data_IF_087857208756
#
_entry.id   IF_087857208756
#
_cell.length_a   1.000
_cell.length_b   1.000
_cell.length_c   1.000
_cell.angle_alpha   90.00
_cell.angle_beta   90.00
_cell.angle_gamma   90.00
#
_symmetry.space_group_name_H-M   'P 1'
#
loop_
_entity.id
_entity.type
_entity.pdbx_description
1 polymer ?
#
# COMPACT_ATOMS: atom_id res chain seq x y z
N UNK A 1 -1.74 37.99 18.06
CA UNK A 1 -2.57 37.49 18.35
C UNK A 1 -2.91 36.11 17.85
N UNK A 2 -3.02 34.97 18.72
CA UNK A 2 -4.13 33.49 17.26
C UNK A 2 -5.43 33.87 17.03
N UNK A 3 -5.77 33.23 16.06
CA UNK A 3 -7.74 33.54 16.23
C UNK A 3 -7.88 31.89 15.65
N UNK A 4 -8.85 31.23 15.67
CA UNK A 4 -9.36 29.97 15.25
C UNK A 4 -11.07 30.35 14.20
N UNK A 5 -10.31 30.41 13.06
CA UNK A 5 -11.07 30.38 11.54
C UNK A 5 -11.28 28.97 10.87
N UNK A 6 -12.46 29.42 10.26
CA UNK A 6 -13.16 28.44 9.35
C UNK A 6 -12.76 28.49 7.54
N UNK A 7 -11.95 27.55 7.28
CA UNK A 7 -11.33 27.90 5.49
C UNK A 7 -12.24 28.00 4.82
N UNK A 8 -12.21 28.71 3.91
CA UNK A 8 -13.65 29.37 2.93
C UNK A 8 -13.08 28.75 1.64
N UNK A 9 -11.37 28.89 1.32
CA UNK A 9 -10.68 28.63 0.48
C UNK A 9 -9.16 28.33 0.14
N UNK A 10 -8.46 27.38 -0.65
CA UNK A 10 -7.41 27.27 -0.54
C UNK A 10 -6.56 27.49 -1.94
N UNK A 11 -5.72 28.55 -2.22
CA UNK A 11 -5.42 29.17 -3.54
C UNK A 11 -3.53 29.57 -3.56
N UNK A 12 -3.23 28.13 -4.44
CA UNK A 12 -1.86 28.17 -5.24
C UNK A 12 -1.30 29.16 -5.80
N UNK A 13 -0.23 30.57 -5.23
CA UNK A 13 0.28 31.63 -6.20
C UNK A 13 1.54 31.24 -6.46
N UNK A 14 1.68 31.23 -7.77
CA UNK A 14 2.83 30.58 -8.53
C UNK A 14 3.79 31.69 -7.93
N UNK A 15 3.96 32.46 -8.06
CA UNK A 15 4.90 34.13 -7.52
C UNK A 15 4.49 35.06 -6.41
N UNK A 16 5.02 35.22 -5.33
CA UNK A 16 5.16 36.31 -4.24
C UNK A 16 6.46 36.42 -3.97
N UNK A 17 7.15 36.84 -4.09
CA UNK A 17 8.43 37.49 -4.52
C UNK A 17 9.75 35.98 -4.68
N UNK A 18 9.39 34.91 -5.71
CA UNK A 18 10.09 34.70 -6.15
C UNK A 18 9.82 33.15 -5.53
N UNK A 19 8.98 33.47 -4.36
CA UNK A 19 8.22 32.16 -4.08
C UNK A 19 6.83 31.45 -4.18
N UNK A 20 6.79 30.24 -4.60
CA UNK A 20 5.70 29.20 -4.58
C UNK A 20 5.04 29.64 -3.03
N UNK A 21 3.71 30.07 -2.60
CA UNK A 21 3.01 30.24 -1.83
C UNK A 21 1.83 29.93 -1.69
N UNK A 22 1.45 29.38 -0.76
CA UNK A 22 -0.41 28.93 -0.58
C UNK A 22 -1.33 29.53 0.37
N UNK A 23 -2.16 30.91 -0.39
CA UNK A 23 -3.11 31.32 0.33
C UNK A 23 -4.53 31.10 1.17
N UNK A 24 -4.77 30.78 2.27
CA UNK A 24 -6.49 30.37 2.81
C UNK A 24 -6.73 31.68 3.32
N UNK A 25 -7.89 31.30 2.39
CA UNK A 25 -9.29 32.39 2.77
C UNK A 25 -10.45 31.80 3.63
N UNK A 26 -10.27 32.73 4.89
CA UNK A 26 -11.36 32.29 5.97
C UNK A 26 -11.82 32.91 6.83
N UNK A 27 -12.90 32.54 7.34
CA UNK A 27 -13.77 33.44 8.25
C UNK A 27 -13.47 33.23 9.71
N UNK A 28 -13.17 34.24 10.15
CA UNK A 28 -13.05 34.41 11.98
C UNK A 28 -14.13 34.29 12.30
N UNK A 29 -14.96 33.84 12.06
CA UNK A 29 -16.61 34.23 12.77
C UNK A 29 -17.61 35.39 13.39
N UNK A 30 -16.97 36.13 12.77
CA UNK A 30 -17.39 37.70 12.50
C UNK A 30 -16.74 38.35 11.29
N UNK A 31 -17.37 39.93 10.66
CA UNK A 31 -16.58 40.76 10.50
C UNK A 31 -16.12 40.13 9.03
N UNK A 32 -15.04 41.13 8.46
CA UNK A 32 -14.72 40.28 7.20
C UNK A 32 -13.54 39.42 7.17
N UNK A 33 -14.01 38.58 5.93
CA UNK A 33 -13.51 37.43 5.53
C UNK A 33 -11.37 38.11 5.40
N UNK A 34 -11.07 37.05 6.05
CA UNK A 34 -9.56 37.32 6.28
C UNK A 34 -8.45 36.16 5.09
N UNK A 35 -7.62 36.58 4.51
CA UNK A 35 -6.04 35.71 3.91
C UNK A 35 -5.14 35.34 4.13
N UNK A 36 -4.75 34.55 5.13
CA UNK A 36 -3.37 34.32 5.78
C UNK A 36 -2.30 33.02 4.41
N UNK A 37 -1.24 33.53 4.74
CA UNK A 37 0.15 32.61 3.86
C UNK A 37 -0.14 31.26 5.01
N UNK A 38 0.13 29.97 3.81
CA UNK A 38 -0.12 28.94 4.60
C UNK A 38 1.30 28.19 4.51
N UNK A 39 1.85 28.17 5.78
CA UNK A 39 3.41 27.23 5.70
C UNK A 39 3.13 25.76 6.49
N UNK A 40 3.84 25.04 5.34
CA UNK A 40 4.13 23.30 6.09
C UNK A 40 5.20 23.22 6.05
N UNK A 41 5.09 21.83 6.67
CA UNK A 41 6.68 21.55 6.86
C UNK A 41 6.91 20.89 5.39
N UNK A 42 8.32 21.38 5.36
CA UNK A 42 9.48 20.82 4.10
C UNK A 42 8.98 19.27 3.81
N UNK A 43 8.70 19.46 2.79
CA UNK A 43 8.95 18.05 1.74
C UNK A 43 6.76 17.29 2.17
N UNK A 44 6.10 18.76 2.89
CA UNK A 44 4.32 18.39 3.30
C UNK A 44 3.95 19.19 1.76
N UNK A 45 2.94 18.54 1.04
CA UNK A 45 1.84 19.04 0.69
C UNK A 45 0.41 18.59 0.94
N UNK A 46 -0.12 19.58 1.42
CA UNK A 46 -1.18 19.22 2.45
C UNK A 46 -2.47 19.81 2.06
N UNK A 47 -3.82 19.87 1.01
CA UNK A 47 -4.77 20.76 1.20
C UNK A 47 -5.75 20.80 1.84
N UNK A 48 -6.21 21.74 2.56
CA UNK A 48 -7.32 21.88 3.38
C UNK A 48 -8.94 21.64 2.62
N UNK A 49 -9.30 21.18 3.19
CA UNK A 49 -10.87 21.46 2.25
C UNK A 49 -11.44 22.97 3.12
N UNK A 50 -12.54 23.50 2.35
CA UNK A 50 -13.37 24.50 2.83
C UNK A 50 -14.10 23.34 3.98
N UNK A 51 -14.52 24.47 5.05
CA UNK A 51 -15.20 23.72 6.12
C UNK A 51 -14.05 23.43 7.43
N UNK A 52 -12.93 22.81 7.42
CA UNK A 52 -12.04 22.89 8.29
C UNK A 52 -11.65 24.10 9.28
N UNK A 53 -10.91 23.88 10.27
CA UNK A 53 -10.88 24.90 11.14
C UNK A 53 -9.40 25.15 11.08
N UNK A 54 -8.80 26.40 11.14
CA UNK A 54 -7.41 26.62 11.17
C UNK A 54 -6.95 27.93 12.35
N UNK A 55 -5.81 27.76 12.40
CA UNK A 55 -5.40 28.70 12.97
C UNK A 55 -4.55 29.89 13.03
N UNK A 56 -5.27 30.96 12.64
CA UNK A 56 -4.09 32.07 11.96
C UNK A 56 -3.50 32.45 13.09
N UNK A 57 -2.18 33.09 12.99
CA UNK A 57 -1.20 34.34 13.51
C UNK A 57 -1.24 35.50 13.08
N UNK A 58 -1.53 36.80 13.68
CA UNK A 58 -0.38 38.23 12.69
C UNK A 58 0.73 37.96 13.14
N UNK A 59 1.70 38.70 11.76
CA UNK A 59 3.00 38.43 11.31
C UNK A 59 2.73 39.58 11.77
N UNK A 60 4.40 40.35 11.65
CA UNK A 60 5.03 41.70 11.95
C UNK A 60 5.03 42.30 10.11
N UNK A 61 3.79 42.75 9.35
CA UNK A 61 3.46 43.28 8.39
C UNK A 61 2.29 43.77 8.56
N UNK A 62 1.35 44.66 8.00
CA UNK A 62 -0.02 45.41 7.81
C UNK A 62 -0.74 44.41 6.65
N UNK A 63 -1.71 43.71 7.83
CA UNK A 63 -2.84 42.65 7.34
C UNK A 63 -2.30 41.71 6.93
N UNK A 64 -0.96 41.10 7.75
CA UNK A 64 0.00 40.28 7.33
C UNK A 64 -0.49 38.85 8.08
N UNK A 65 -0.84 37.62 7.44
CA UNK A 65 -1.52 36.60 8.91
C UNK A 65 -0.63 35.31 8.23
N UNK A 66 -0.73 34.50 8.96
CA UNK A 66 -0.22 32.76 8.74
C UNK A 66 -1.03 32.31 9.14
N UNK A 67 -1.52 30.78 8.67
CA UNK A 67 -1.52 30.19 8.80
C UNK A 67 -0.54 28.99 9.41
N UNK A 68 -1.21 27.86 10.28
CA UNK A 68 -0.14 27.43 11.37
C UNK A 68 -0.35 25.99 11.67
N UNK A 69 -1.73 25.76 11.64
CA UNK A 69 -2.54 24.57 11.79
C UNK A 69 -3.40 24.00 11.47
N UNK A 70 -4.18 22.91 11.24
CA UNK A 70 -5.84 23.16 10.72
C UNK A 70 -6.46 22.02 11.63
N UNK A 71 -7.65 22.00 11.69
CA UNK A 71 -8.44 20.94 12.64
C UNK A 71 -9.51 20.17 11.35
N UNK A 72 -9.36 18.93 11.04
CA UNK A 72 -10.30 18.21 10.24
C UNK A 72 -11.83 18.26 11.15
N UNK A 73 -12.76 18.81 11.02
CA UNK A 73 -13.81 18.63 12.12
C UNK A 73 -14.56 17.22 11.63
N UNK A 74 -14.55 16.46 10.85
CA UNK A 74 -15.31 15.01 10.23
C UNK A 74 -14.47 14.20 10.38
N UNK A 75 -13.10 13.91 10.62
CA UNK A 75 -12.52 12.88 10.54
C UNK A 75 -12.05 12.51 12.32
N UNK A 76 -12.52 11.54 12.62
CA UNK A 76 -12.04 10.90 14.24
C UNK A 76 -10.48 10.98 14.22
N UNK A 77 -10.34 11.67 15.09
CA UNK A 77 -8.80 11.62 15.23
C UNK A 77 -8.17 10.30 16.05
N UNK A 78 -7.61 9.18 15.69
CA UNK A 78 -8.04 7.87 16.49
C UNK A 78 -6.61 7.51 16.54
N UNK A 79 -5.10 8.24 16.10
CA UNK A 79 -3.66 8.18 16.50
C UNK A 79 -3.94 8.04 17.98
N UNK A 80 -3.25 7.10 18.99
CA UNK A 80 -3.19 6.78 19.84
C UNK A 80 -1.10 7.77 20.40
N UNK A 81 -1.29 7.51 21.67
CA UNK A 81 0.08 8.62 21.64
C UNK A 81 1.42 7.64 21.17
N UNK A 82 2.60 8.25 20.51
CA UNK A 82 3.47 7.78 20.37
C UNK A 82 2.97 7.25 18.58
N UNK A 83 1.62 7.31 18.13
CA UNK A 83 1.16 7.30 16.69
C UNK A 83 1.40 8.20 15.84
N UNK A 84 1.51 8.13 14.28
CA UNK A 84 1.34 9.15 13.17
C UNK A 84 0.55 8.54 12.21
N UNK A 85 -0.86 9.21 11.75
CA UNK A 85 -1.78 8.65 11.01
C UNK A 85 -2.09 10.11 10.10
N UNK A 86 -1.76 9.34 8.53
CA UNK A 86 -1.98 10.53 7.72
C UNK A 86 -2.73 10.21 6.77
N UNK A 87 -3.78 10.55 5.91
CA UNK A 87 -4.77 10.40 5.32
C UNK A 87 -5.45 11.30 3.99
N UNK A 88 -5.62 10.93 3.20
CA UNK A 88 -6.41 11.89 2.30
C UNK A 88 -8.04 11.85 1.86
N UNK A 89 -8.77 12.94 1.69
CA UNK A 89 -10.43 13.01 1.84
C UNK A 89 -10.72 13.56 0.36
N UNK A 90 -11.81 12.93 -0.38
CA UNK A 90 -12.44 13.38 -1.10
C UNK A 90 -12.92 14.97 -1.12
N UNK A 91 -13.65 15.28 -2.05
CA UNK A 91 -14.33 16.84 -2.57
C UNK A 91 -15.09 17.09 -1.40
N UNK A 92 -16.11 15.16 -0.65
CA UNK A 92 -16.87 15.48 0.06
C UNK A 92 -16.30 15.68 1.66
N UNK A 93 -15.43 15.33 1.82
CA UNK A 93 -14.26 14.99 3.08
C UNK A 93 -14.51 13.86 3.74
N UNK A 94 -14.99 12.96 3.14
CA UNK A 94 -14.82 11.70 3.31
C UNK A 94 -13.49 10.75 2.98
N UNK A 95 -13.06 10.09 4.25
CA UNK A 95 -11.77 9.68 3.86
C UNK A 95 -11.04 8.47 3.02
N UNK A 96 -10.93 8.50 2.42
CA UNK A 96 -10.81 7.73 1.02
C UNK A 96 -9.25 7.05 1.15
N UNK A 97 -8.03 7.44 1.74
CA UNK A 97 -7.09 5.99 2.01
C UNK A 97 -6.35 7.04 3.53
N UNK A 98 -5.86 5.98 3.88
CA UNK A 98 -4.60 6.13 5.53
C UNK A 98 -3.31 5.24 5.29
N UNK A 99 -2.56 5.85 6.03
CA UNK A 99 -1.28 5.53 6.31
C UNK A 99 -1.23 5.91 7.55
N UNK A 100 -1.37 4.55 9.00
CA UNK A 100 -0.90 4.68 9.93
C UNK A 100 0.27 3.87 11.05
N UNK A 101 1.02 4.59 11.00
CA UNK A 101 2.12 4.40 11.65
C UNK A 101 1.69 3.99 13.55
N UNK A 102 2.24 2.76 13.73
CA UNK A 102 1.34 2.33 15.09
C UNK A 102 2.99 2.49 16.17
N UNK A 103 2.26 2.40 17.61
CA UNK A 103 3.54 2.73 18.98
C UNK A 103 3.97 1.29 18.83
N UNK A 104 3.38 0.02 18.38
CA UNK A 104 3.95 -1.40 18.64
C UNK A 104 4.51 -1.51 17.22
N UNK A 105 5.01 -0.68 16.45
CA UNK A 105 5.92 -1.04 15.47
C UNK A 105 5.38 -1.33 13.93
N UNK A 106 3.91 -1.61 14.13
CA UNK A 106 2.68 -1.97 12.49
C UNK A 106 2.84 -1.02 12.54
N UNK A 107 3.00 -0.80 10.60
CA UNK A 107 2.50 0.03 9.88
C UNK A 107 1.70 0.01 8.78
N UNK A 108 0.09 0.54 8.61
CA UNK A 108 -0.82 -0.02 8.25
C UNK A 108 -1.09 1.07 6.89
N UNK A 109 -1.16 0.76 5.42
CA UNK A 109 -1.79 1.93 4.46
C UNK A 109 -3.14 0.76 4.05
N UNK A 110 -4.18 1.61 4.14
CA UNK A 110 -5.62 1.13 3.67
C UNK A 110 -6.69 1.91 2.74
N UNK A 111 -7.12 1.34 2.41
CA UNK A 111 -8.94 2.36 1.56
C UNK A 111 -9.74 1.20 2.22
N UNK A 112 -11.14 1.33 1.78
CA UNK A 112 -12.28 0.51 1.31
C UNK A 112 -11.99 -0.90 0.84
N UNK A 113 -10.89 -1.21 0.28
CA UNK A 113 -10.76 -1.83 -0.72
C UNK A 113 -10.04 -3.32 -0.75
N UNK A 114 -8.48 -2.46 -0.17
CA UNK A 114 -7.12 -3.35 0.04
C UNK A 114 -6.75 -2.48 0.95
N UNK A 115 -5.35 -3.54 1.99
CA UNK A 115 -4.68 -3.42 2.94
C UNK A 115 -3.26 -3.64 2.38
N UNK A 116 -2.55 -2.66 3.06
CA UNK A 116 -0.62 -3.10 3.05
C UNK A 116 -0.74 -3.24 4.83
N UNK A 117 -0.09 -4.24 5.12
CA UNK A 117 0.41 -3.95 6.78
C UNK A 117 1.42 -5.13 6.58
N UNK A 118 3.06 -3.73 7.37
CA UNK A 118 4.08 -4.43 7.90
C UNK A 118 4.06 -4.08 9.40
N UNK A 119 4.03 -5.67 9.73
CA UNK A 119 4.56 -5.84 11.36
C UNK A 119 5.71 -5.89 11.39
N UNK A 120 6.07 -5.52 13.42
CA UNK A 120 7.60 -5.50 13.58
C UNK A 120 7.75 -6.93 13.69
N UNK A 121 7.28 -8.06 13.74
CA UNK A 121 7.70 -9.65 13.16
C UNK A 121 8.56 -9.71 11.96
N UNK A 122 8.63 -8.72 11.23
CA UNK A 122 8.84 -8.70 10.03
C UNK A 122 7.48 -9.23 8.56
N UNK A 123 6.29 -10.13 9.12
CA UNK A 123 5.43 -10.19 8.13
C UNK A 123 5.38 -8.70 7.33
N UNK A 124 4.82 -8.71 6.22
CA UNK A 124 4.37 -8.11 5.32
C UNK A 124 2.94 -8.95 4.86
N UNK A 125 1.65 -8.06 4.40
CA UNK A 125 0.77 -8.58 3.93
C UNK A 125 0.29 -7.78 3.24
N UNK A 126 -0.50 -7.85 2.01
CA UNK A 126 -1.31 -6.94 0.94
C UNK A 126 -2.62 -8.00 0.74
N UNK A 127 -3.38 -7.37 1.15
CA UNK A 127 -4.75 -8.45 1.20
C UNK A 127 -6.22 -8.02 0.78
N UNK A 128 -6.92 -8.30 -0.23
CA UNK A 128 -8.26 -7.54 -0.44
C UNK A 128 -9.32 -8.63 -0.28
N UNK A 129 -10.80 -8.13 -0.70
CA UNK A 129 -11.60 -9.33 -0.52
C UNK A 129 -11.79 -10.98 -1.49
N UNK A 130 -10.54 -10.72 -2.17
CA UNK A 130 -10.40 -11.85 -3.29
C UNK A 130 -9.52 -12.82 -2.86
N UNK A 131 -8.36 -12.26 -2.54
CA UNK A 131 -7.24 -12.92 -1.78
C UNK A 131 -6.32 -12.09 -1.26
N UNK A 132 -4.91 -12.39 -0.90
CA UNK A 132 -3.99 -12.06 -0.47
C UNK A 132 -2.04 -12.58 -1.23
N UNK A 133 -1.04 -11.65 -0.82
CA UNK A 133 0.15 -12.08 -0.66
C UNK A 133 0.88 -11.84 0.51
N UNK A 134 1.68 -12.40 1.10
CA UNK A 134 2.33 -12.55 2.34
C UNK A 134 3.30 -13.14 2.56
N UNK A 135 4.41 -12.19 2.99
CA UNK A 135 5.80 -12.43 3.28
C UNK A 135 5.56 -13.09 4.75
N UNK A 136 5.64 -14.38 5.02
CA UNK A 136 5.22 -14.58 6.77
C UNK A 136 6.65 -14.07 7.29
N UNK A 137 6.35 -14.17 8.78
CA UNK A 137 7.47 -13.68 9.23
C UNK A 137 8.48 -14.96 9.47
N UNK A 138 8.51 -16.08 9.18
CA UNK A 138 9.28 -17.64 9.26
C UNK A 138 9.86 -16.76 7.66
N UNK A 139 10.08 -15.92 6.79
CA UNK A 139 10.10 -16.07 5.40
C UNK A 139 9.47 -16.90 4.09
N UNK A 140 8.31 -17.28 4.73
CA UNK A 140 8.00 -18.39 3.48
C UNK A 140 6.81 -17.20 2.84
N UNK A 141 6.70 -17.05 1.44
CA UNK A 141 5.98 -16.36 1.10
C UNK A 141 4.72 -17.09 0.68
N UNK A 142 3.78 -16.78 1.17
CA UNK A 142 1.90 -17.16 0.34
C UNK A 142 1.15 -16.58 -0.21
N UNK A 143 0.62 -17.16 -1.16
CA UNK A 143 -0.25 -16.38 -2.37
C UNK A 143 -1.57 -17.21 -2.68
N UNK A 144 -2.47 -17.27 -1.40
CA UNK A 144 -3.74 -17.46 -1.17
C UNK A 144 -3.24 -19.03 -1.26
N UNK A 145 -2.34 -19.56 -0.38
CA UNK A 145 -2.46 -20.69 -0.12
C UNK A 145 -0.85 -21.40 -1.23
N UNK A 146 -0.40 -20.76 -2.26
CA UNK A 146 0.80 -21.06 -3.41
C UNK A 146 2.11 -20.70 -2.15
N UNK A 147 2.47 -21.47 -1.93
CA UNK A 147 3.60 -21.21 -1.01
C UNK A 147 5.49 -21.56 -1.48
N UNK A 148 5.79 -20.15 -1.35
CA UNK A 148 7.30 -20.78 -1.86
C UNK A 148 8.43 -20.81 -0.52
N UNK A 149 8.97 -21.68 0.02
CA UNK A 149 9.59 -21.77 1.44
C UNK A 149 11.32 -20.81 1.20
N UNK A 150 11.58 -20.84 2.29
CA UNK A 150 13.00 -20.28 2.34
C UNK A 150 13.89 -20.69 1.40
N UNK A 151 13.90 -22.12 1.12
CA UNK A 151 14.75 -22.83 0.71
C UNK A 151 14.32 -22.79 -0.81
N UNK A 152 13.50 -22.52 -1.30
CA UNK A 152 13.00 -22.02 -3.33
C UNK A 152 12.13 -22.96 -3.55
N UNK A 153 12.04 -24.12 -2.38
CA UNK A 153 10.70 -24.71 -2.99
C UNK A 153 9.39 -24.32 -2.76
N UNK A 154 8.39 -24.90 -3.98
CA UNK A 154 7.07 -24.35 -3.39
C UNK A 154 5.92 -25.37 -3.85
N UNK A 155 5.28 -24.85 -3.10
CA UNK A 155 3.88 -25.91 -3.25
C UNK A 155 3.20 -25.24 -3.65
N UNK A 156 2.22 -25.97 -4.43
CA UNK A 156 0.54 -25.48 -5.03
C UNK A 156 -0.79 -26.49 -4.26
N UNK A 157 -1.77 -25.85 -3.66
CA UNK A 157 -2.89 -26.68 -2.61
C UNK A 157 -3.83 -27.46 -4.13
N UNK A 158 -3.13 -27.02 -5.63
CA UNK A 158 -4.62 -27.45 -6.19
C UNK A 158 -3.66 -28.18 -7.32
N UNK A 159 -3.17 -27.36 -8.05
CA UNK A 159 -2.19 -27.42 -9.17
C UNK A 159 -1.63 -26.76 -9.59
N UNK A 160 -0.84 -26.40 -10.46
CA UNK A 160 0.29 -25.59 -11.75
C UNK A 160 0.17 -25.68 -12.68
N UNK A 161 -0.13 -24.56 -13.54
CA UNK A 161 -0.02 -24.92 -15.17
C UNK A 161 1.26 -24.07 -15.85
N UNK A 162 1.73 -25.08 -16.52
CA UNK A 162 2.91 -23.97 -17.18
C UNK A 162 3.24 -24.88 -18.60
N UNK A 163 3.55 -23.25 -19.64
CA UNK A 163 3.80 -24.05 -21.03
C UNK A 163 4.97 -24.71 -20.78
N UNK A 164 6.38 -24.99 -19.96
CA UNK A 164 7.51 -25.43 -20.17
C UNK A 164 7.96 -25.83 -18.28
N UNK A 165 7.65 -27.40 -18.26
CA UNK A 165 8.27 -27.65 -17.10
C UNK A 165 10.08 -28.38 -17.58
N UNK A 166 11.24 -27.57 -17.20
CA UNK A 166 12.37 -27.58 -17.01
C UNK A 166 12.92 -28.48 -15.70
N UNK A 167 13.42 -29.13 -15.73
CA UNK A 167 14.37 -30.07 -14.29
C UNK A 167 15.88 -30.41 -15.15
N UNK A 168 16.70 -29.63 -13.98
CA UNK A 168 18.06 -29.21 -14.42
C UNK A 168 18.64 -30.79 -14.13
N UNK A 169 18.06 -31.41 -13.21
CA UNK A 169 18.58 -33.36 -12.43
C UNK A 169 17.46 -34.05 -12.76
N UNK A 170 16.26 -33.51 -12.82
CA UNK A 170 15.48 -34.26 -12.43
C UNK A 170 13.55 -33.70 -12.92
N UNK A 171 13.02 -34.19 -13.21
CA UNK A 171 11.11 -34.46 -12.97
C UNK A 171 10.87 -35.48 -12.53
N UNK A 172 9.76 -35.64 -11.33
CA UNK A 172 9.34 -36.79 -10.43
C UNK A 172 7.56 -36.56 -10.86
N UNK A 173 7.07 -37.39 -11.45
CA UNK A 173 5.39 -37.38 -11.24
C UNK A 173 5.18 -38.50 -10.31
N UNK A 174 4.42 -38.08 -9.22
CA UNK A 174 4.12 -38.83 -8.22
C UNK A 174 4.70 -40.34 -8.31
N UNK A 175 6.07 -39.83 -7.60
CA UNK A 175 7.52 -40.34 -7.07
C UNK A 175 8.17 -41.29 -7.94
N UNK A 176 7.70 -40.92 -9.63
CA UNK A 176 7.93 -42.25 -10.94
C UNK A 176 9.20 -40.78 -11.27
N UNK A 177 10.49 -40.88 -11.28
CA UNK A 177 11.19 -40.69 -11.97
C UNK A 177 10.86 -40.09 -13.88
N UNK A 178 11.58 -39.13 -14.15
CA UNK A 178 11.36 -38.94 -15.65
C UNK A 178 12.31 -39.15 -16.20
N UNK A 179 13.51 -38.71 -16.15
CA UNK A 179 15.32 -39.19 -16.23
C UNK A 179 15.72 -40.27 -16.59
N UNK A 180 15.45 -40.88 -15.53
CA UNK A 180 16.14 -42.63 -15.63
C UNK A 180 14.60 -43.25 -15.50
N UNK A 181 13.60 -43.48 -16.56
CA UNK A 181 12.16 -43.99 -16.77
C UNK A 181 12.76 -45.30 -17.17
N UNK A 182 12.37 -46.56 -16.38
CA UNK A 182 12.43 -47.99 -17.58
C UNK A 182 11.26 -48.38 -17.54
N UNK A 183 10.96 -48.91 -18.45
CA UNK A 183 9.77 -49.93 -19.30
C UNK A 183 10.28 -51.80 -19.15
N UNK A 184 9.16 -51.73 -18.01
CA UNK A 184 9.02 -53.83 -17.98
C UNK A 184 8.47 -53.98 -19.20
N UNK A 185 8.82 -54.72 -20.54
CA UNK A 185 8.44 -54.95 -21.67
C UNK A 185 7.47 -56.20 -21.60
N UNK A 186 6.15 -56.04 -22.56
CA UNK A 186 5.23 -56.96 -22.52
C UNK A 186 5.54 -58.11 -22.36
N UNK A 187 5.01 -58.92 -21.67
CA UNK A 187 5.08 -60.24 -21.38
C UNK A 187 5.06 -61.27 -23.11
N UNK A 188 3.49 -60.68 -23.49
CA UNK A 188 3.75 -61.20 -25.23
C UNK A 188 4.66 -59.98 -26.15
N UNK A 189 5.04 -59.28 -25.81
CA UNK A 189 6.57 -58.90 -26.98
C UNK A 189 7.02 -59.83 -28.03
N UNK A 190 6.92 -59.43 -28.78
CA UNK A 190 7.83 -60.61 -29.97
C UNK A 190 9.06 -60.43 -29.68
N UNK A 191 9.84 -61.19 -29.40
CA UNK A 191 11.32 -61.73 -28.80
C UNK A 191 11.91 -60.50 -30.33
N UNK A 192 12.12 -59.22 -30.22
CA UNK A 192 13.08 -58.48 -31.65
C UNK A 192 13.34 -57.26 -30.61
N UNK A 193 14.38 -56.94 -30.85
CA UNK A 193 14.98 -55.60 -30.86
C UNK A 193 14.33 -54.37 -30.76
N UNK A 194 13.54 -54.19 -29.46
CA UNK A 194 13.11 -52.87 -28.57
C UNK A 194 13.81 -51.79 -29.51
N UNK A 195 12.83 -50.98 -30.27
CA UNK A 195 13.67 -49.44 -30.72
C UNK A 195 13.57 -48.35 -29.78
N UNK A 196 14.19 -47.83 -29.56
CA UNK A 196 14.07 -46.29 -28.61
C UNK A 196 13.09 -45.11 -29.32
N UNK A 197 12.63 -45.51 -30.62
CA UNK A 197 11.03 -44.92 -30.99
C UNK A 197 10.09 -45.64 -31.02
N UNK A 198 9.52 -45.77 -30.19
CA UNK A 198 8.28 -46.85 -30.41
C UNK A 198 7.76 -46.80 -32.21
N UNK A 199 8.25 -47.31 -32.93
CA UNK A 199 7.78 -47.67 -34.48
C UNK A 199 7.20 -49.20 -34.44
N UNK A 200 6.23 -49.14 -34.20
CA UNK A 200 5.29 -50.68 -34.68
C UNK A 200 5.48 -50.62 -36.27
N UNK A 201 6.42 -51.49 -36.70
CA UNK A 201 6.32 -52.14 -37.94
C UNK A 201 5.67 -53.35 -37.83
#
# INVERSE_FOLDING_TARGET
>A
MGLIAKVLSYTRIADRFGAKVSDVKHDPGGGANETGEHFQAANQDAVPLPGDYLLTVSVQRTGGEVVVGFIDPKQEQTAQPGEYRAYARDADGAQVVQIHLKQDGTAVINNAEATVEMKPSGEVSTQNASGFYKLLASGVVDINGFTINTDGSAESPVSVTAPTVDGTSSVQAAGKELVDHTHAGSPTAPSGPVSPTGANQ
#
